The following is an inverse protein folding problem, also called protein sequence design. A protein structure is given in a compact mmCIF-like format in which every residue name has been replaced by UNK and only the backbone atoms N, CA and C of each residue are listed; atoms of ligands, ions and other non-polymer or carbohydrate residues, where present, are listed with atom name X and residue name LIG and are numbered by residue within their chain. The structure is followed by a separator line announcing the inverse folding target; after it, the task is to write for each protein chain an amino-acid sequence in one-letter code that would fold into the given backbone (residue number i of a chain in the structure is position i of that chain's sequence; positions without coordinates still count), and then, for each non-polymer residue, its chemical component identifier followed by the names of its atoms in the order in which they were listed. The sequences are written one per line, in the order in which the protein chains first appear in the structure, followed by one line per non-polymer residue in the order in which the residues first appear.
data_IF_550300865574
#
_entry.id   IF_550300865574
#
_cell.length_a   1.000
_cell.length_b   1.000
_cell.length_c   1.000
_cell.angle_alpha   90.00
_cell.angle_beta   90.00
_cell.angle_gamma   90.00
#
_symmetry.space_group_name_H-M   'P 1'
#
loop_
_entity.id
_entity.type
_entity.pdbx_description
1 polymer ?
#
# COMPACT_ATOMS: atom_id res chain seq x y z
N UNK A 1 12.16 -12.05 0.13
CA UNK A 1 12.27 -11.29 -0.97
C UNK A 1 12.55 -9.25 -1.13
N UNK A 2 11.81 -8.91 -0.16
CA UNK A 2 12.06 -7.60 0.10
C UNK A 2 13.06 -7.18 0.49
N UNK A 3 13.60 -7.88 1.55
CA UNK A 3 14.55 -7.38 2.45
C UNK A 3 15.94 -7.65 1.33
N UNK A 4 16.17 -8.76 0.65
CA UNK A 4 17.45 -9.29 -0.32
C UNK A 4 17.15 -8.01 -1.40
N UNK A 5 16.07 -8.20 -2.21
CA UNK A 5 16.23 -7.04 -2.73
C UNK A 5 16.77 -5.54 -2.78
N UNK A 6 16.49 -5.37 -1.40
CA UNK A 6 17.19 -4.10 -0.17
C UNK A 6 18.40 -4.06 -0.07
N UNK A 7 19.09 -5.36 -0.39
CA UNK A 7 20.09 -5.40 0.45
C UNK A 7 21.32 -5.30 -0.99
N UNK A 8 20.92 -6.01 -2.18
CA UNK A 8 21.57 -6.01 -2.96
C UNK A 8 21.64 -4.15 -4.01
N UNK A 9 20.42 -3.86 -3.97
CA UNK A 9 20.18 -2.63 -4.21
C UNK A 9 21.41 -1.38 -3.71
N UNK A 10 21.74 -1.80 -2.59
CA UNK A 10 22.10 -0.80 -0.98
C UNK A 10 23.76 -1.32 -1.77
N UNK A 11 24.12 -2.42 -1.65
CA UNK A 11 25.56 -3.03 -2.69
C UNK A 11 25.98 -2.57 -3.88
N UNK A 12 24.33 -1.72 -4.79
CA UNK A 12 24.94 -1.30 -5.82
C UNK A 12 25.11 0.02 -6.03
N UNK A 13 24.04 0.44 -5.33
CA UNK A 13 24.38 2.08 -5.14
C UNK A 13 26.02 2.05 -4.00
N UNK A 14 25.77 1.55 -3.15
CA UNK A 14 27.62 1.46 -2.78
C UNK A 14 28.27 1.38 -3.69
N UNK A 15 28.43 0.30 -4.32
CA UNK A 15 29.69 0.32 -5.20
C UNK A 15 29.95 1.52 -6.67
N UNK A 16 28.88 2.12 -7.01
CA UNK A 16 28.75 3.12 -8.08
C UNK A 16 29.35 4.55 -6.90
N UNK A 17 29.96 4.09 -5.43
CA UNK A 17 29.97 5.75 -5.18
C UNK A 17 29.14 6.55 -4.36
N UNK A 18 27.91 6.21 -4.89
CA UNK A 18 26.93 6.88 -4.47
C UNK A 18 26.25 6.99 -2.72
N UNK A 19 26.85 7.94 -2.03
CA UNK A 19 26.84 7.80 -0.45
C UNK A 19 25.43 8.06 0.16
N UNK A 20 25.07 8.57 -0.68
CA UNK A 20 23.53 9.47 -0.22
C UNK A 20 22.54 8.98 -1.20
N UNK A 21 21.49 7.85 -0.71
CA UNK A 21 20.36 7.91 -2.50
C UNK A 21 18.89 8.50 -1.26
N UNK A 22 18.71 9.70 -1.41
CA UNK A 22 17.82 10.61 -0.89
C UNK A 22 16.65 9.82 -2.07
N UNK A 23 15.23 9.64 -1.63
CA UNK A 23 14.39 9.27 -2.06
C UNK A 23 13.50 9.77 -3.30
N UNK A 24 14.18 11.71 -3.59
CA UNK A 24 14.04 12.12 -4.92
C UNK A 24 14.94 11.49 -5.96
N UNK A 25 15.86 11.11 -5.47
CA UNK A 25 16.70 10.47 -6.34
C UNK A 25 16.73 8.69 -6.82
N UNK A 26 16.13 8.20 -6.27
CA UNK A 26 15.50 6.74 -6.32
C UNK A 26 15.23 6.35 -7.67
N UNK A 27 14.23 7.18 -8.30
CA UNK A 27 13.95 6.73 -9.89
C UNK A 27 15.26 6.92 -10.54
N UNK A 28 16.25 8.27 -10.50
CA UNK A 28 17.23 8.19 -11.34
C UNK A 28 18.69 7.34 -10.97
N UNK A 29 18.64 6.65 -9.79
CA UNK A 29 19.52 5.58 -9.59
C UNK A 29 18.95 4.26 -10.01
N UNK A 30 17.53 3.66 -10.43
CA UNK A 30 17.30 3.03 -11.02
C UNK A 30 17.96 3.16 -12.49
N UNK A 31 18.03 4.14 -13.33
CA UNK A 31 18.18 3.88 -14.43
C UNK A 31 19.40 4.15 -14.66
N UNK A 32 20.54 4.33 -13.36
CA UNK A 32 22.04 4.23 -13.64
C UNK A 32 22.38 2.48 -13.25
N UNK A 33 21.73 1.93 -12.52
CA UNK A 33 21.79 0.50 -12.27
C UNK A 33 21.66 0.02 -12.97
N UNK A 34 20.42 -0.13 -13.81
CA UNK A 34 19.75 -0.51 -14.95
C UNK A 34 21.02 -0.63 -16.18
N UNK A 35 21.21 0.37 -16.45
CA UNK A 35 22.25 0.61 -17.65
C UNK A 35 23.90 -0.21 -17.28
N UNK A 36 24.22 -0.26 -15.78
CA UNK A 36 25.56 -0.44 -15.59
C UNK A 36 25.33 -2.18 -15.38
N UNK A 37 24.38 -2.82 -14.96
CA UNK A 37 23.78 -4.03 -14.94
C UNK A 37 23.68 -4.78 -16.59
N UNK A 38 23.13 -4.18 -16.82
CA UNK A 38 22.08 -4.66 -18.49
C UNK A 38 22.73 -3.89 -19.93
N UNK A 39 24.03 -2.97 -19.54
CA UNK A 39 24.22 -2.25 -20.79
C UNK A 39 23.70 -1.04 -21.33
N UNK A 40 23.88 -0.40 -21.98
CA UNK A 40 23.09 0.83 -22.63
C UNK A 40 21.64 0.32 -23.31
N UNK A 41 21.80 -0.41 -24.38
CA UNK A 41 20.66 -1.57 -25.05
C UNK A 41 19.52 -1.75 -23.31
N UNK A 42 20.12 -2.85 -23.09
CA UNK A 42 18.81 -3.68 -21.96
C UNK A 42 18.84 -2.13 -21.03
N UNK A 43 19.78 -1.44 -20.32
CA UNK A 43 19.28 -0.02 -19.49
C UNK A 43 18.06 0.84 -20.20
N UNK A 44 17.94 1.07 -21.79
CA UNK A 44 17.09 1.44 -22.10
C UNK A 44 15.11 1.16 -21.92
N UNK A 45 15.77 -0.27 -22.57
CA UNK A 45 14.75 -1.27 -22.61
C UNK A 45 14.07 -1.80 -20.59
N UNK A 46 15.06 -1.86 -20.01
CA UNK A 46 14.59 -1.77 -18.58
C UNK A 46 13.51 -0.30 -18.07
N UNK A 47 14.47 0.68 -18.35
CA UNK A 47 13.82 1.64 -18.13
C UNK A 47 12.22 1.87 -18.59
N UNK A 48 12.03 1.41 -20.08
CA UNK A 48 10.54 1.49 -20.57
C UNK A 48 10.10 0.85 -19.58
N UNK A 49 10.21 -0.30 -19.26
CA UNK A 49 9.31 -1.32 -18.73
C UNK A 49 8.43 -0.71 -17.06
N UNK A 50 9.51 -0.13 -16.56
CA UNK A 50 9.71 0.62 -15.10
C UNK A 50 8.53 1.44 -15.43
N UNK A 51 9.05 2.42 -16.60
CA UNK A 51 7.44 3.49 -16.83
C UNK A 51 5.98 3.05 -16.97
N UNK A 52 6.38 2.00 -17.76
CA UNK A 52 4.80 1.56 -18.82
C UNK A 52 4.47 0.33 -17.69
N UNK A 53 4.85 -0.33 -17.05
CA UNK A 53 3.87 -0.66 -15.66
C UNK A 53 3.12 0.09 -14.90
N UNK A 54 3.86 0.66 -14.54
CA UNK A 54 3.15 2.03 -12.81
C UNK A 54 1.91 2.87 -14.01
N UNK A 55 2.07 2.85 -15.35
CA UNK A 55 1.32 3.32 -16.38
C UNK A 55 0.07 2.45 -16.54
N UNK A 56 -0.03 1.36 -16.49
CA UNK A 56 -0.60 0.22 -16.55
C UNK A 56 -1.95 -0.10 -15.70
N UNK A 57 -0.57 -0.12 -14.69
CA UNK A 57 -1.14 -0.49 -13.06
C UNK A 57 -1.80 0.76 -12.48
N UNK A 58 -1.94 2.21 -12.58
CA UNK A 58 -1.97 3.10 -12.25
C UNK A 58 -3.41 3.31 -13.16
N UNK A 59 -3.86 3.00 -14.39
CA UNK A 59 -5.22 2.98 -15.20
C UNK A 59 -6.10 2.15 -14.29
N UNK A 60 -5.74 1.18 -14.40
CA UNK A 60 -6.51 -0.22 -13.98
C UNK A 60 -6.84 0.30 -12.55
N UNK A 61 -6.19 0.71 -11.65
CA UNK A 61 -6.47 1.12 -10.27
C UNK A 61 -7.55 2.57 -9.93
N UNK A 62 -7.22 3.33 -10.99
CA UNK A 62 -8.34 4.15 -11.12
C UNK A 62 -9.25 3.84 -11.54
N UNK A 63 -9.38 2.92 -12.67
CA UNK A 63 -10.74 2.62 -12.99
C UNK A 63 -11.58 2.08 -12.03
N UNK A 64 -10.88 0.86 -10.92
CA UNK A 64 -11.44 0.31 -9.77
C UNK A 64 -11.94 1.12 -9.06
N UNK A 65 -11.08 2.11 -8.62
CA UNK A 65 -11.39 3.52 -7.71
C UNK A 65 -12.69 4.09 -8.47
N UNK A 66 -12.70 4.02 -9.14
CA UNK A 66 -14.02 5.28 -9.94
C UNK A 66 -15.46 4.13 -9.90
N UNK A 67 -15.38 2.61 -10.29
CA UNK A 67 -16.16 1.83 -10.21
C UNK A 67 -16.98 1.85 -8.68
N UNK A 68 -16.21 1.63 -7.65
CA UNK A 68 -15.98 1.66 -6.04
C UNK A 68 -16.99 2.64 -5.31
N UNK A 69 -16.55 3.76 -5.82
CA UNK A 69 -17.23 5.01 -5.56
C UNK A 69 -18.87 5.26 -5.68
N UNK A 70 -18.84 4.92 -7.69
CA UNK A 70 -19.89 4.88 -8.17
C UNK A 70 -20.97 4.10 -7.40
N UNK A 71 -20.38 3.01 -7.42
CA UNK A 71 -21.32 2.04 -6.67
C UNK A 71 -21.95 2.04 -5.18
N UNK A 72 -20.72 2.51 -4.35
CA UNK A 72 -21.11 2.96 -3.36
C UNK A 72 -22.08 4.50 -2.93
N UNK A 73 -21.72 5.32 -3.90
CA UNK A 73 -23.09 6.60 -3.86
C UNK A 73 -24.01 6.22 -5.35
N UNK A 74 -24.49 5.21 -5.88
CA UNK A 74 -25.58 4.88 -6.67
C UNK A 74 -25.04 5.11 -7.80
N UNK A 75 -24.32 6.20 -8.47
CA UNK A 75 -23.79 6.83 -9.63
C UNK A 75 -24.33 6.08 -10.64
N UNK A 76 -25.37 6.03 -11.81
CA UNK A 76 -25.10 5.61 -12.89
C UNK A 76 -24.18 5.68 -13.95
N UNK A 77 -23.17 4.98 -14.24
CA UNK A 77 -22.28 4.65 -14.81
C UNK A 77 -22.43 4.60 -16.69
N UNK A 78 -23.72 4.56 -16.64
CA UNK A 78 -24.59 4.72 -17.97
C UNK A 78 -23.84 5.73 -19.06
N UNK A 79 -24.31 6.34 -18.62
CA UNK A 79 -24.31 7.78 -18.72
C UNK A 79 -22.61 8.45 -19.07
N UNK A 80 -22.22 8.94 -20.35
CA UNK A 80 -20.96 9.31 -20.97
C UNK A 80 -20.22 10.28 -19.92
N UNK A 81 -21.16 11.44 -19.67
CA UNK A 81 -21.06 12.96 -18.74
C UNK A 81 -20.85 12.92 -17.55
N UNK A 82 -21.55 11.78 -16.77
CA UNK A 82 -21.47 11.78 -15.55
C UNK A 82 -20.10 10.21 -15.23
N UNK A 83 -19.58 9.60 -16.22
CA UNK A 83 -18.74 8.83 -15.78
C UNK A 83 -17.06 9.45 -15.81
N UNK A 84 -17.44 10.69 -17.26
CA UNK A 84 -16.14 11.53 -17.39
C UNK A 84 -16.45 12.47 -15.88
N UNK A 85 -17.23 12.85 -15.80
CA UNK A 85 -16.75 13.69 -14.59
C UNK A 85 -16.51 13.37 -13.69
N UNK A 86 -17.25 12.08 -13.13
CA UNK A 86 -16.08 11.32 -11.71
C UNK A 86 -14.97 10.82 -12.10
N UNK A 87 -14.32 10.72 -13.44
CA UNK A 87 -12.97 10.25 -13.55
C UNK A 87 -11.79 11.90 -13.56
N UNK A 88 -12.64 12.62 -13.81
CA UNK A 88 -11.75 14.26 -13.73
C UNK A 88 -11.58 14.69 -12.24
N UNK A 89 -12.73 14.06 -11.64
CA UNK A 89 -12.53 14.85 -10.08
C UNK A 89 -11.79 13.90 -9.29
N UNK A 90 -11.65 12.33 -9.96
CA UNK A 90 -10.33 11.46 -9.21
C UNK A 90 -9.00 11.66 -9.84
N UNK A 91 -8.88 12.01 -10.91
CA UNK A 91 -7.60 12.67 -11.75
C UNK A 91 -7.35 14.33 -10.92
N UNK A 92 -7.95 14.89 -11.07
CA UNK A 92 -7.40 16.17 -10.44
C UNK A 92 -7.32 16.03 -9.10
N UNK A 93 -7.67 15.41 -8.21
CA UNK A 93 -7.39 14.72 -6.42
C UNK A 93 -5.72 13.95 -6.71
N UNK A 94 -6.16 13.15 -7.65
CA UNK A 94 -5.10 12.33 -7.82
C UNK A 94 -3.32 13.57 -8.29
N UNK A 95 -3.66 14.21 -8.75
CA UNK A 95 -2.97 15.58 -9.48
C UNK A 95 -2.27 16.33 -8.64
N UNK A 96 -3.31 16.73 -7.73
CA UNK A 96 -2.93 17.57 -6.77
C UNK A 96 -1.87 16.74 -5.22
N UNK A 97 -2.68 15.73 -5.38
CA UNK A 97 -1.24 15.11 -4.30
C UNK A 97 -0.09 14.61 -5.15
N UNK A 98 -0.08 14.46 -6.34
CA UNK A 98 1.03 14.07 -6.97
C UNK A 98 2.01 15.39 -6.50
N UNK A 99 1.13 16.64 -7.41
CA UNK A 99 1.75 17.75 -7.21
C UNK A 99 2.76 18.29 -5.75
N UNK A 100 1.83 18.04 -4.38
CA UNK A 100 1.95 18.18 -3.45
C UNK A 100 3.22 16.97 -2.84
N UNK A 101 3.61 15.51 -3.53
CA UNK A 101 4.33 14.73 -3.27
C UNK A 101 5.90 15.16 -4.10
N UNK A 102 5.48 16.18 -5.05
CA UNK A 102 6.93 16.70 -5.73
C UNK A 102 7.50 17.65 -5.29
N UNK A 103 6.39 18.67 -5.02
CA UNK A 103 6.62 20.06 -4.11
C UNK A 103 7.47 19.83 -2.60
N UNK A 104 7.42 18.97 -2.01
CA UNK A 104 8.42 18.77 -0.97
C UNK A 104 9.17 17.84 -0.58
N UNK A 105 10.77 17.79 -0.38
CA UNK A 105 11.36 17.14 -0.21
C UNK A 105 11.22 15.77 0.33
N UNK A 106 10.15 15.83 1.49
CA UNK A 106 10.25 14.39 1.99
C UNK A 106 8.69 13.74 1.66
N UNK A 107 7.64 14.72 0.46
CA UNK A 107 6.48 14.16 0.12
C UNK A 107 6.26 13.18 -0.74
N UNK A 108 7.38 12.62 -0.98
CA UNK A 108 6.96 11.20 -1.08
C UNK A 108 7.45 10.28 -0.30
N UNK A 109 8.43 10.03 0.18
CA UNK A 109 8.82 9.22 1.62
C UNK A 109 7.63 9.70 2.49
N UNK A 110 6.44 10.53 2.96
CA UNK A 110 5.57 10.93 3.52
C UNK A 110 4.38 10.26 3.02
N UNK A 111 4.04 9.98 1.29
CA UNK A 111 3.43 9.43 0.83
C UNK A 111 3.43 8.12 0.60
N UNK A 112 4.85 7.70 0.82
CA UNK A 112 4.99 6.08 0.59
C UNK A 112 4.87 5.32 1.89
N UNK A 113 5.17 5.72 3.04
CA UNK A 113 4.25 5.69 3.96
C UNK A 113 3.15 5.31 4.59
N UNK A 114 2.45 6.24 4.33
CA UNK A 114 0.69 6.75 4.20
C UNK A 114 0.46 5.00 2.81
N UNK A 115 0.94 5.29 2.24
CA UNK A 115 0.14 3.96 0.90
C UNK A 115 0.82 2.73 1.62
N UNK A 116 1.71 2.53 2.23
CA UNK A 116 1.96 1.57 2.78
C UNK A 116 1.16 0.64 4.13
N UNK A 117 1.14 2.05 4.96
CA UNK A 117 0.23 1.47 5.69
C UNK A 117 -1.11 1.35 5.30
N UNK A 118 -2.04 2.13 4.72
CA UNK A 118 -2.97 2.20 4.07
C UNK A 118 -3.40 0.45 3.35
N UNK A 119 -2.22 -0.08 2.41
CA UNK A 119 -2.49 -1.43 1.91
C UNK A 119 -2.35 -2.48 2.97
N UNK A 120 -1.47 -2.30 3.87
CA UNK A 120 -1.86 -3.04 5.40
C UNK A 120 -3.06 -3.69 5.86
N UNK A 121 -3.54 -2.14 6.11
CA UNK A 121 -4.87 -1.65 6.78
C UNK A 121 -6.00 -2.26 5.76
N UNK A 122 -6.10 -2.18 4.79
CA UNK A 122 -7.12 -2.95 3.69
C UNK A 122 -6.77 -4.16 3.86
N UNK A 123 -5.69 -5.07 3.89
CA UNK A 123 -5.58 -6.20 3.94
C UNK A 123 -6.02 -7.01 5.68
N UNK A 124 -6.48 -6.09 6.38
CA UNK A 124 -7.32 -6.97 7.53
C UNK A 124 -8.78 -6.61 7.30
N UNK A 125 -9.41 -5.83 6.35
CA UNK A 125 -10.64 -5.92 6.04
C UNK A 125 -10.28 -7.25 5.88
N UNK A 126 -9.43 -7.59 4.39
CA UNK A 126 -9.76 -8.68 3.74
C UNK A 126 -9.97 -10.08 4.78
N UNK A 127 -8.77 -10.20 5.69
CA UNK A 127 -9.14 -11.38 6.37
C UNK A 127 -10.14 -11.54 6.99
N UNK A 128 -10.58 -10.03 7.67
CA UNK A 128 -11.81 -10.35 8.50
C UNK A 128 -13.23 -10.77 7.25
N UNK A 129 -13.39 -9.96 6.07
CA UNK A 129 -14.24 -10.68 5.00
C UNK A 129 -14.39 -11.88 4.88
N UNK A 130 -13.03 -12.55 4.16
CA UNK A 130 -12.58 -14.35 4.32
C UNK A 130 -13.17 -14.91 5.65
N UNK A 131 -12.76 -14.37 6.74
CA UNK A 131 -13.49 -14.94 8.01
C UNK A 131 -14.96 -15.24 8.08
N UNK A 132 -15.86 -14.60 8.16
CA UNK A 132 -17.13 -13.97 8.00
C UNK A 132 -17.46 -14.87 7.10
N UNK A 133 -17.00 -14.83 5.94
CA UNK A 133 -17.51 -15.62 4.98
C UNK A 133 -17.13 -17.10 4.92
N UNK A 134 -16.53 -17.55 5.68
CA UNK A 134 -15.85 -19.33 5.85
C UNK A 134 -17.18 -19.50 7.31
N UNK A 135 -17.40 -18.85 8.56
CA UNK A 135 -17.99 -19.15 9.04
C UNK A 135 -19.83 -19.46 8.57
N UNK A 136 -20.19 -18.33 7.46
CA UNK A 136 -20.87 -18.46 6.64
C UNK A 136 -21.47 -19.88 5.63
N UNK A 137 -20.32 -20.25 5.40
CA UNK A 137 -20.38 -21.35 4.09
C UNK A 137 -19.65 -22.74 5.20
N UNK A 138 -19.83 -23.06 6.54
CA UNK A 138 -19.63 -24.40 7.19
C UNK A 138 -17.80 -24.49 7.25
N UNK A 139 -17.12 -23.57 7.08
CA UNK A 139 -15.58 -23.93 6.61
C UNK A 139 -15.31 -23.19 8.10
N UNK A 140 -15.91 -23.51 9.51
CA UNK A 140 -15.57 -22.60 10.50
C UNK A 140 -14.27 -23.18 10.91
N UNK A 141 -13.65 -24.61 10.32
CA UNK A 141 -13.09 -25.58 10.91
C UNK A 141 -11.19 -24.59 10.68
N UNK A 142 -11.55 -23.96 9.67
CA UNK A 142 -10.40 -23.34 8.62
C UNK A 142 -10.32 -22.21 8.77
N UNK A 143 -10.96 -21.33 9.64
CA UNK A 143 -11.06 -19.92 10.27
C UNK A 143 -9.88 -19.22 10.60
N UNK A 144 -9.08 -20.05 11.22
CA UNK A 144 -7.56 -19.75 12.02
C UNK A 144 -6.70 -19.21 10.87
N UNK A 145 -6.76 -19.66 9.60
CA UNK A 145 -5.93 -19.63 8.04
C UNK A 145 -5.94 -18.25 7.98
N UNK A 146 -7.49 -17.59 7.81
CA UNK A 146 -7.07 -15.68 7.42
C UNK A 146 -6.78 -15.33 9.28
N UNK A 147 -7.43 -15.49 10.51
CA UNK A 147 -7.53 -14.76 11.68
C UNK A 147 -6.24 -14.88 11.82
N UNK A 148 -5.13 -15.97 12.23
CA UNK A 148 -3.62 -15.87 12.47
C UNK A 148 -3.15 -14.61 11.80
N UNK A 149 -2.60 -14.70 10.10
CA UNK A 149 -2.29 -13.20 9.82
C UNK A 149 -3.51 -11.99 10.06
N UNK A 150 -4.52 -12.20 10.16
CA UNK A 150 -5.42 -11.17 10.39
C UNK A 150 -4.79 -10.18 11.86
N UNK A 151 -4.43 -10.71 12.91
CA UNK A 151 -4.54 -10.34 14.13
C UNK A 151 -2.92 -10.05 14.24
N UNK A 152 -2.24 -10.56 13.47
CA UNK A 152 -0.75 -10.45 13.35
C UNK A 152 -0.70 -8.62 12.79
N UNK A 153 -1.43 -8.67 11.59
CA UNK A 153 -1.38 -6.90 10.67
C UNK A 153 -1.79 -6.33 11.44
N UNK A 154 -3.18 -6.78 12.28
CA UNK A 154 -3.97 -5.50 13.09
C UNK A 154 -2.29 -5.02 14.34
N UNK A 155 -1.87 -6.06 14.89
CA UNK A 155 -1.11 -5.60 15.73
C UNK A 155 0.23 -4.62 15.36
N UNK A 156 0.55 -4.82 13.93
CA UNK A 156 1.93 -4.49 13.20
C UNK A 156 0.70 -3.39 12.48
N UNK A 157 0.13 -2.94 12.27
CA UNK A 157 -0.66 -1.84 11.67
C UNK A 157 -1.26 -0.28 12.72
N UNK A 158 -1.50 -1.15 14.06
CA UNK A 158 -2.14 -0.29 14.93
C UNK A 158 -1.08 -0.08 16.14
N UNK A 159 0.14 -0.90 15.95
CA UNK A 159 1.31 -0.27 16.69
C UNK A 159 2.23 1.08 15.85
N UNK A 160 1.98 0.39 14.25
CA UNK A 160 2.88 1.70 13.56
C UNK A 160 2.10 2.95 13.75
N UNK A 161 0.81 2.82 13.72
CA UNK A 161 0.15 4.20 13.28
C UNK A 161 0.73 4.76 14.92
N UNK A 162 0.33 4.19 15.84
CA UNK A 162 0.55 4.92 17.29
C UNK A 162 1.73 5.43 17.61
N UNK A 163 2.84 4.75 16.76
CA UNK A 163 4.25 5.11 17.42
C UNK A 163 4.95 6.25 16.40
N UNK A 164 4.22 5.98 14.86
CA UNK A 164 5.07 6.29 13.35
C UNK A 164 4.95 8.20 13.65
N UNK A 165 5.70 8.66 12.87
CA UNK A 165 6.04 10.07 12.69
C UNK A 165 4.51 10.73 12.25
N UNK A 166 3.99 9.79 11.40
CA UNK A 166 2.58 9.77 10.67
C UNK A 166 1.42 9.68 11.45
N UNK A 167 1.20 9.48 12.38
CA UNK A 167 0.63 8.78 13.49
C UNK A 167 0.65 9.77 14.47
N UNK A 168 0.06 8.93 15.48
CA UNK A 168 0.74 9.84 17.21
C UNK A 168 1.54 9.90 18.17
N UNK A 169 2.31 9.55 17.63
CA UNK A 169 3.60 9.80 18.21
C UNK A 169 4.00 9.10 19.74
N UNK A 170 2.85 7.75 19.77
CA UNK A 170 3.00 7.39 20.91
C UNK A 170 4.65 6.51 21.43
N UNK A 171 5.24 6.97 22.11
CA UNK A 171 6.24 5.69 22.66
C UNK A 171 5.73 4.29 22.57
N UNK A 172 6.86 3.86 22.01
CA UNK A 172 6.87 2.24 21.75
C UNK A 172 6.06 1.36 23.05
N UNK A 173 6.55 1.80 24.08
CA UNK A 173 5.88 0.76 25.02
C UNK A 173 4.48 0.50 25.23
N UNK A 174 3.76 1.94 25.22
CA UNK A 174 2.21 1.95 24.96
C UNK A 174 1.69 1.65 23.79
N UNK A 175 2.38 1.96 22.96
CA UNK A 175 2.35 1.48 21.30
C UNK A 175 2.05 -0.15 21.00
N UNK A 176 2.46 -0.87 21.75
CA UNK A 176 2.16 -2.25 21.78
C UNK A 176 1.09 -2.53 22.27
N UNK A 177 1.62 -2.01 23.71
CA UNK A 177 0.11 -2.44 24.42
C UNK A 177 -0.98 -1.97 24.02
N UNK A 178 -1.71 -0.65 22.91
CA UNK A 178 -2.36 -0.53 22.10
C UNK A 178 -2.64 -1.90 20.40
N UNK A 179 -1.47 -2.03 20.29
CA UNK A 179 -1.23 -3.00 19.36
C UNK A 179 -1.73 -4.49 19.79
N UNK A 180 -1.80 -5.08 20.75
CA UNK A 180 -1.81 -6.04 21.28
C UNK A 180 -3.61 -6.10 21.57
N UNK A 181 -3.88 -5.12 22.74
CA UNK A 181 -5.44 -5.16 22.85
C UNK A 181 -6.28 -4.76 21.46
N UNK A 182 -5.90 -4.24 20.79
CA UNK A 182 -6.52 -3.94 19.33
C UNK A 182 -6.79 -5.58 18.33
N UNK A 183 -5.51 -6.28 18.37
CA UNK A 183 -5.18 -7.69 17.64
C UNK A 183 -6.34 -8.29 18.75
N UNK A 184 -6.12 -8.52 20.11
CA UNK A 184 -7.34 -9.29 20.67
C UNK A 184 -8.84 -9.00 20.47
N UNK A 185 -8.97 -7.60 20.35
CA UNK A 185 -10.05 -7.34 20.03
C UNK A 185 -10.87 -7.73 18.77
N UNK A 186 -9.72 -7.85 17.75
CA UNK A 186 -10.30 -7.90 16.30
C UNK A 186 -10.21 -9.71 16.39
N UNK A 187 -9.64 -10.29 16.96
CA UNK A 187 -10.08 -12.03 17.32
C UNK A 187 -11.50 -12.25 17.64
N UNK A 188 -11.79 -11.26 19.39
CA UNK A 188 -12.80 -11.85 20.12
C UNK A 188 -13.86 -11.40 18.97
N UNK A 189 -13.74 -10.56 17.95
CA UNK A 189 -14.96 -10.10 17.26
C UNK A 189 -15.17 -10.99 16.59
N UNK A 190 -14.01 -11.75 15.41
CA UNK A 190 -14.54 -12.29 14.53
C UNK A 190 -14.98 -14.00 15.97
N UNK A 191 -14.75 -14.28 16.53
CA UNK A 191 -15.28 -15.59 17.11
C UNK A 191 -16.72 -15.23 18.06
N UNK A 192 -17.02 -14.16 18.38
CA UNK A 192 -18.26 -13.65 18.69
C UNK A 192 -18.96 -13.96 17.55
N UNK A 193 -18.69 -13.25 15.96
CA UNK A 193 -19.76 -13.05 14.93
C UNK A 193 -19.79 -15.35 14.66
N UNK A 194 -18.34 -15.49 14.65
CA UNK A 194 -18.46 -17.08 14.50
C UNK A 194 -19.46 -17.90 15.23
N UNK A 195 -19.99 -17.24 16.41
CA UNK A 195 -20.48 -18.16 17.51
C UNK A 195 -22.17 -17.90 17.62
N UNK A 196 -22.86 -16.80 16.81
CA UNK A 196 -24.34 -16.44 16.65
C UNK A 196 -24.77 -17.01 15.66
#
# INVERSE_FOLDING_TARGET
LSSAASDVYKRQVYNLGLQEVNASLATGTIGVICKDILGPVGGIIALLGVIVLPITSGDTALRSLRLSISDSLHIDQSSKPKRLGLSAIIFALVAVILVFAKSSPDGFNLLWRYFAWSNQTLSLFAFLGISVWMFENSKAKWVWIPLIPGAWYTFVTVTFIANAQIGFHIPWTPAYIIGVCAAVAYVAIIVWYGKK
#
